data_IF_626907439079
#
_entry.id   IF_626907439079
#
_cell.length_a   1.000
_cell.length_b   1.000
_cell.length_c   1.000
_cell.angle_alpha   90.00
_cell.angle_beta   90.00
_cell.angle_gamma   90.00
#
_symmetry.space_group_name_H-M   'P 1'
#
loop_
_entity.id
_entity.type
_entity.pdbx_description
1 polymer ?
#
# COMPACT_ATOMS: atom_id res chain seq x y z
N UNK A 1 1.50 24.48 -21.17
CA UNK A 1 0.01 24.17 -21.46
C UNK A 1 0.29 23.15 -22.93
N UNK A 2 -1.13 22.51 -22.87
CA UNK A 2 -1.42 21.20 -23.71
C UNK A 2 -2.47 22.27 -25.22
N UNK A 3 -1.94 22.04 -26.30
CA UNK A 3 -3.37 22.16 -27.14
C UNK A 3 -3.72 20.80 -27.87
N UNK A 4 -4.90 20.46 -27.59
CA UNK A 4 -5.60 19.45 -29.10
C UNK A 4 -7.07 20.35 -29.74
N UNK A 5 -6.54 20.12 -31.02
CA UNK A 5 -7.97 21.17 -31.65
C UNK A 5 -7.81 22.85 -31.44
N UNK A 6 -9.35 23.04 -30.62
CA UNK A 6 -9.83 24.16 -30.72
C UNK A 6 -9.50 24.58 -28.96
N UNK A 7 -9.44 23.29 -28.48
CA UNK A 7 -9.00 23.18 -27.08
C UNK A 7 -7.69 23.70 -26.47
N UNK A 8 -7.49 24.43 -25.75
CA UNK A 8 -5.88 24.91 -24.87
C UNK A 8 -6.08 24.55 -23.32
N UNK A 9 -5.23 24.28 -22.80
CA UNK A 9 -5.52 23.56 -21.14
C UNK A 9 -4.13 24.34 -20.48
N UNK A 10 -3.99 25.19 -19.54
CA UNK A 10 -3.36 26.02 -19.26
C UNK A 10 -4.06 26.00 -17.95
N UNK A 11 -2.36 26.43 -16.73
CA UNK A 11 -2.62 26.28 -15.40
C UNK A 11 -2.50 27.60 -14.67
N UNK A 12 -3.59 28.48 -13.98
CA UNK A 12 -3.16 29.74 -13.61
C UNK A 12 -3.24 29.43 -12.22
N UNK A 13 -1.93 29.79 -11.36
CA UNK A 13 -1.30 29.92 -10.25
C UNK A 13 -1.63 30.70 -9.45
N UNK A 14 -1.82 32.06 -9.90
CA UNK A 14 -2.51 32.76 -9.08
C UNK A 14 -3.64 32.60 -8.78
N UNK A 15 -4.70 31.58 -9.08
CA UNK A 15 -6.09 31.88 -9.32
C UNK A 15 -5.94 29.86 -8.36
N UNK A 16 -5.05 29.65 -8.83
CA UNK A 16 -4.46 27.94 -8.06
C UNK A 16 -5.75 27.05 -8.88
N UNK A 17 -5.76 26.96 -10.01
CA UNK A 17 -6.90 26.63 -11.30
C UNK A 17 -5.88 25.99 -12.38
N UNK A 18 -6.86 24.95 -12.81
CA UNK A 18 -6.65 24.51 -14.26
C UNK A 18 -7.42 25.19 -15.05
N UNK A 19 -7.55 25.43 -15.97
CA UNK A 19 -8.24 25.90 -17.36
C UNK A 19 -8.00 25.56 -18.36
N UNK A 20 -9.29 25.36 -19.11
CA UNK A 20 -9.55 25.08 -20.65
C UNK A 20 -10.23 25.83 -21.25
N UNK A 21 -9.81 26.84 -22.18
CA UNK A 21 -9.96 27.56 -23.08
C UNK A 21 -10.56 26.72 -24.38
N UNK A 22 -11.60 26.77 -24.64
CA UNK A 22 -12.64 26.18 -26.05
C UNK A 22 -13.36 27.44 -26.28
N UNK A 23 -14.42 26.81 -27.66
CA UNK A 23 -15.05 27.55 -28.72
C UNK A 23 -16.20 28.54 -27.39
N UNK A 24 -16.35 27.56 -26.25
CA UNK A 24 -17.40 29.05 -25.77
C UNK A 24 -16.79 29.04 -24.21
N UNK A 25 -15.46 29.55 -24.36
CA UNK A 25 -15.11 30.04 -23.71
C UNK A 25 -14.01 29.36 -22.69
N UNK A 26 -13.54 30.10 -21.74
CA UNK A 26 -13.06 29.52 -20.71
C UNK A 26 -13.61 28.95 -19.55
N UNK A 27 -13.14 27.58 -19.03
CA UNK A 27 -13.97 26.61 -18.39
C UNK A 27 -12.75 26.61 -16.98
N UNK A 28 -13.35 26.56 -15.85
CA UNK A 28 -12.32 25.58 -14.58
C UNK A 28 -12.68 24.31 -14.46
N UNK A 29 -11.30 23.62 -15.23
CA UNK A 29 -11.52 21.77 -15.00
C UNK A 29 -11.09 21.91 -13.35
N UNK A 30 -10.22 22.59 -13.08
CA UNK A 30 -10.32 22.21 -11.43
C UNK A 30 -11.36 21.81 -10.94
N UNK A 31 -12.94 22.67 -10.74
CA UNK A 31 -13.83 22.51 -9.96
C UNK A 31 -14.71 21.43 -10.23
N UNK A 32 -14.22 20.32 -10.84
CA UNK A 32 -14.50 19.30 -11.13
C UNK A 32 -14.06 18.13 -10.08
N UNK A 33 -14.67 18.28 -8.88
CA UNK A 33 -14.49 17.06 -7.88
C UNK A 33 -12.86 17.83 -6.95
N UNK A 34 -12.07 18.14 -7.80
CA UNK A 34 -10.35 18.56 -7.46
C UNK A 34 -10.25 20.16 -6.85
N UNK A 35 -11.39 20.86 -6.41
CA UNK A 35 -11.17 22.04 -6.09
C UNK A 35 -9.96 22.33 -4.97
N UNK A 36 -9.89 21.14 -4.28
CA UNK A 36 -9.49 22.07 -2.73
C UNK A 36 -7.90 20.92 -3.43
N UNK A 37 -7.48 19.92 -3.87
CA UNK A 37 -6.77 19.49 -4.04
C UNK A 37 -5.27 20.33 -5.47
N UNK A 38 -6.53 20.85 -6.38
CA UNK A 38 -5.45 21.99 -7.31
C UNK A 38 -5.15 23.39 -6.51
N UNK A 39 -6.38 23.94 -5.37
CA UNK A 39 -5.43 24.98 -4.94
C UNK A 39 -4.39 24.71 -3.72
N UNK A 40 -4.40 23.51 -3.13
CA UNK A 40 -3.44 23.13 -2.26
C UNK A 40 -2.00 22.50 -2.81
N UNK A 41 -2.40 22.27 -4.45
CA UNK A 41 -1.28 21.23 -4.67
C UNK A 41 -0.13 22.52 -5.75
N UNK A 42 -0.86 23.80 -5.70
CA UNK A 42 -0.55 24.54 -6.60
C UNK A 42 -0.56 25.74 -6.11
N UNK A 43 -0.34 26.17 -5.26
CA UNK A 43 -0.08 27.20 -3.76
C UNK A 43 1.42 26.59 -3.25
N UNK A 44 1.80 24.91 -3.32
CA UNK A 44 3.07 24.36 -2.79
C UNK A 44 3.72 24.59 -4.03
N UNK A 45 3.61 24.52 -5.03
CA UNK A 45 4.53 24.65 -6.40
C UNK A 45 5.52 25.55 -6.24
N UNK A 46 6.94 25.67 -5.83
CA UNK A 46 7.96 26.62 -5.96
C UNK A 46 8.17 27.39 -6.76
N UNK A 47 8.87 28.61 -6.70
CA UNK A 47 9.65 29.46 -8.29
C UNK A 47 10.16 28.08 -8.95
N UNK A 48 11.34 27.85 -8.61
CA UNK A 48 11.62 26.51 -8.53
C UNK A 48 11.50 24.96 -9.33
N UNK A 49 10.23 24.92 -8.92
CA UNK A 49 8.90 23.66 -9.31
C UNK A 49 8.63 23.92 -10.89
N UNK A 50 8.09 22.78 -11.56
CA UNK A 50 7.56 22.78 -13.20
C UNK A 50 6.27 22.47 -12.61
N UNK A 51 5.53 23.15 -14.06
CA UNK A 51 4.12 22.80 -14.59
C UNK A 51 4.41 22.33 -15.96
N UNK A 52 3.90 20.92 -16.02
CA UNK A 52 3.90 20.41 -17.23
C UNK A 52 3.07 19.74 -17.75
N UNK A 53 2.43 20.42 -18.96
CA UNK A 53 1.25 19.67 -19.64
C UNK A 53 1.16 19.15 -21.18
N UNK A 54 -0.08 18.07 -21.40
CA UNK A 54 0.44 17.67 -22.84
C UNK A 54 -1.07 16.94 -22.45
N UNK A 55 -1.31 16.90 -24.33
CA UNK A 55 -2.44 16.33 -24.56
C UNK A 55 -1.74 14.84 -24.94
N UNK A 56 -2.52 13.74 -24.70
CA UNK A 56 -2.52 12.20 -24.48
C UNK A 56 -3.84 12.04 -25.67
N UNK A 57 -3.38 12.32 -27.04
CA UNK A 57 -4.38 11.65 -27.40
C UNK A 57 -4.62 10.07 -28.10
N UNK A 58 -3.92 9.01 -27.78
CA UNK A 58 -4.00 8.16 -27.57
C UNK A 58 -5.17 7.82 -26.66
N UNK A 59 -5.58 8.10 -25.27
CA UNK A 59 -6.57 7.99 -24.51
C UNK A 59 -7.65 9.42 -24.46
N UNK A 60 -6.93 10.39 -25.34
CA UNK A 60 -7.79 11.99 -25.81
C UNK A 60 -7.82 12.35 -24.21
N UNK A 61 -7.15 12.29 -23.30
CA UNK A 61 -6.76 13.16 -21.76
C UNK A 61 -5.94 14.31 -21.87
N UNK A 62 -5.72 15.35 -21.18
CA UNK A 62 -5.42 16.43 -20.79
C UNK A 62 -4.36 15.74 -19.65
N UNK A 63 -3.18 15.58 -20.09
CA UNK A 63 -1.74 15.62 -18.89
C UNK A 63 -1.94 16.51 -18.39
N UNK A 64 -1.43 16.56 -16.83
CA UNK A 64 -0.48 17.47 -16.16
C UNK A 64 0.25 16.77 -14.81
N UNK A 65 1.52 17.76 -15.04
CA UNK A 65 2.23 17.17 -13.83
C UNK A 65 3.08 17.83 -13.15
N UNK A 66 2.43 18.45 -11.66
CA UNK A 66 2.98 19.55 -10.68
C UNK A 66 4.10 19.12 -10.02
N UNK A 67 5.03 19.65 -10.23
CA UNK A 67 6.66 19.06 -9.61
C UNK A 67 7.05 20.14 -8.89
N UNK A 68 7.25 19.79 -7.71
CA UNK A 68 8.40 20.09 -6.73
C UNK A 68 9.27 20.47 -6.81
N UNK A 69 10.49 21.53 -6.76
CA UNK A 69 11.87 21.38 -6.06
C UNK A 69 12.03 20.59 -5.52
N UNK A 70 11.83 19.88 -4.47
CA UNK A 70 12.07 18.75 -3.77
C UNK A 70 11.72 17.29 -3.98
N UNK A 71 11.48 17.46 -5.83
CA UNK A 71 11.19 16.06 -6.61
C UNK A 71 10.10 15.36 -5.99
N UNK A 72 9.30 15.92 -5.45
CA UNK A 72 7.85 15.46 -5.45
C UNK A 72 6.95 15.61 -6.42
N UNK A 73 6.17 14.65 -6.84
CA UNK A 73 5.02 15.23 -7.92
C UNK A 73 3.37 14.70 -8.32
N UNK A 74 2.75 15.44 -8.36
CA UNK A 74 1.31 14.80 -8.73
C UNK A 74 1.24 14.95 -10.39
N UNK A 75 1.53 13.76 -10.89
CA UNK A 75 0.58 13.72 -12.36
C UNK A 75 -0.35 13.39 -12.42
N UNK A 76 -1.60 14.01 -13.62
CA UNK A 76 -2.91 13.92 -13.29
C UNK A 76 -3.32 13.65 -14.66
N UNK A 77 -4.41 13.03 -15.32
CA UNK A 77 -5.41 13.45 -16.41
C UNK A 77 -6.85 13.40 -16.13
N UNK A 78 -6.85 14.19 -17.35
CA UNK A 78 -8.29 14.95 -17.07
C UNK A 78 -9.13 14.20 -18.10
N UNK A 79 -10.49 13.59 -18.71
CA UNK A 79 -11.11 13.85 -19.38
C UNK A 79 -12.65 14.32 -19.59
N UNK A 80 -12.41 14.41 -21.15
CA UNK A 80 -13.69 15.46 -21.70
C UNK A 80 -15.03 14.57 -21.58
N UNK A 81 -14.80 13.37 -21.96
CA UNK A 81 -15.94 12.50 -22.19
C UNK A 81 -16.24 12.48 -20.99
N UNK A 82 -16.13 11.77 -19.56
CA UNK A 82 -16.62 12.29 -18.12
C UNK A 82 -16.53 13.40 -17.46
N UNK A 83 -16.38 14.76 -18.19
CA UNK A 83 -16.01 16.05 -17.35
C UNK A 83 -14.93 15.47 -15.77
N UNK A 84 -14.30 14.83 -16.14
CA UNK A 84 -13.17 14.27 -14.33
C UNK A 84 -11.96 14.01 -14.64
N UNK A 85 -11.15 14.34 -13.41
CA UNK A 85 -9.98 13.75 -13.08
C UNK A 85 -10.38 11.94 -13.24
N UNK A 86 -9.25 11.93 -13.91
CA UNK A 86 -9.57 10.28 -13.96
C UNK A 86 -8.49 9.29 -13.69
N UNK A 87 -7.35 9.94 -13.69
CA UNK A 87 -5.96 8.72 -13.22
C UNK A 87 -5.26 9.90 -12.45
N UNK A 88 -4.05 9.32 -11.60
CA UNK A 88 -3.05 9.99 -11.11
C UNK A 88 -1.71 8.93 -11.50
N UNK A 89 -1.01 9.23 -12.26
CA UNK A 89 0.00 8.34 -12.56
C UNK A 89 1.54 8.53 -11.94
N UNK A 90 2.22 7.31 -11.85
CA UNK A 90 3.18 7.71 -10.93
C UNK A 90 4.99 7.84 -12.13
N UNK A 91 4.67 8.66 -12.75
CA UNK A 91 5.87 8.92 -13.74
C UNK A 91 5.75 10.60 -13.63
N UNK A 92 7.23 11.09 -13.48
CA UNK A 92 7.45 12.89 -13.62
C UNK A 92 8.03 13.08 -15.15
N UNK A 93 7.44 13.39 -16.10
CA UNK A 93 7.78 13.77 -17.36
C UNK A 93 8.45 15.74 -16.92
N UNK A 94 9.61 15.51 -18.23
CA UNK A 94 10.27 16.74 -18.30
C UNK A 94 9.13 17.48 -19.33
N UNK A 95 8.97 16.92 -19.97
CA UNK A 95 8.00 17.27 -21.62
C UNK A 95 6.65 16.53 -21.83
N UNK A 96 6.17 16.41 -22.61
CA UNK A 96 5.28 15.71 -23.16
C UNK A 96 4.80 15.35 -24.75
N UNK A 97 4.39 15.27 -25.30
CA UNK A 97 3.43 15.32 -26.57
C UNK A 97 3.18 13.98 -27.76
N UNK A 98 1.99 14.16 -28.35
CA UNK A 98 1.45 13.21 -28.94
C UNK A 98 1.70 13.34 -30.20
N UNK A 99 2.00 12.42 -31.22
CA UNK A 99 2.66 12.08 -32.31
C UNK A 99 1.75 11.24 -33.22
N UNK A 100 1.53 10.93 -34.90
CA UNK A 100 0.70 9.61 -35.35
C UNK A 100 -0.14 8.87 -34.26
N UNK A 101 -1.24 9.36 -33.30
CA UNK A 101 -1.71 8.30 -32.95
C UNK A 101 -0.96 8.28 -31.15
N UNK A 102 0.11 8.05 -31.12
CA UNK A 102 0.39 7.93 -29.79
C UNK A 102 1.31 9.31 -29.02
N UNK A 103 1.18 9.01 -27.75
CA UNK A 103 1.83 9.89 -26.67
C UNK A 103 3.12 9.10 -26.12
N UNK A 104 3.91 10.61 -25.84
CA UNK A 104 5.60 10.35 -25.89
C UNK A 104 5.32 10.71 -24.75
N UNK A 105 6.39 10.88 -24.03
CA UNK A 105 7.06 11.50 -22.88
C UNK A 105 8.68 12.02 -22.89
N UNK A 106 9.01 12.93 -22.59
CA UNK A 106 10.46 12.98 -22.06
C UNK A 106 11.01 12.57 -20.64
N UNK A 107 11.76 12.17 -20.18
CA UNK A 107 12.36 11.80 -18.73
C UNK A 107 14.18 11.28 -18.75
N UNK A 108 14.50 12.42 -18.62
CA UNK A 108 16.28 12.57 -18.18
C UNK A 108 16.80 12.33 -19.30
N UNK A 109 16.35 12.85 -20.93
CA UNK A 109 16.92 13.55 -21.97
C UNK A 109 16.31 12.08 -23.03
N UNK A 110 15.39 11.05 -22.42
CA UNK A 110 14.88 10.11 -23.16
C UNK A 110 13.71 9.87 -23.77
N UNK A 111 13.35 9.39 -24.61
CA UNK A 111 12.00 9.77 -24.91
C UNK A 111 11.22 8.32 -24.66
N UNK A 112 10.10 8.51 -24.66
CA UNK A 112 9.40 6.89 -24.09
C UNK A 112 7.94 7.22 -24.31
N UNK A 113 7.58 5.98 -25.07
CA UNK A 113 6.25 5.79 -25.88
C UNK A 113 5.19 5.03 -24.66
N UNK A 114 4.39 5.51 -24.57
CA UNK A 114 3.24 5.12 -23.55
C UNK A 114 2.30 4.37 -24.25
N UNK A 115 1.74 3.08 -23.62
CA UNK A 115 0.91 2.10 -24.10
C UNK A 115 1.69 1.40 -25.19
N UNK A 116 2.70 0.87 -24.60
CA UNK A 116 3.31 -0.25 -25.47
C UNK A 116 2.44 -1.41 -24.80
N UNK A 117 2.36 -2.66 -26.04
CA UNK A 117 1.90 -4.06 -25.34
C UNK A 117 3.24 -4.71 -25.43
N UNK A 118 4.48 -4.29 -25.36
CA UNK A 118 5.61 -5.13 -24.91
C UNK A 118 6.18 -4.88 -23.90
N UNK A 119 5.47 -4.18 -23.13
CA UNK A 119 6.16 -3.94 -21.31
C UNK A 119 4.86 -3.54 -20.88
N UNK A 120 5.15 -4.29 -19.60
CA UNK A 120 4.19 -4.72 -18.08
C UNK A 120 3.38 -3.15 -17.83
N UNK A 121 2.35 -3.55 -17.37
CA UNK A 121 1.27 -2.80 -17.53
C UNK A 121 1.71 -1.95 -16.06
N UNK A 122 1.33 -0.64 -15.68
CA UNK A 122 1.93 0.43 -14.76
C UNK A 122 3.50 0.63 -14.79
N UNK A 123 4.10 0.12 -15.92
CA UNK A 123 5.68 0.17 -15.87
C UNK A 123 6.01 1.93 -16.86
N UNK A 124 6.54 2.65 -15.98
CA UNK A 124 6.47 3.94 -16.35
C UNK A 124 7.90 3.71 -16.01
N UNK A 125 9.10 4.60 -17.26
CA UNK A 125 10.54 4.59 -16.81
C UNK A 125 11.00 3.62 -16.93
N UNK A 126 11.02 2.40 -17.04
CA UNK A 126 11.60 0.92 -16.39
C UNK A 126 11.06 0.41 -15.16
N UNK A 127 10.22 1.49 -14.49
CA UNK A 127 9.91 0.98 -12.67
C UNK A 127 8.21 0.58 -12.89
N UNK A 128 7.76 -0.75 -12.45
CA UNK A 128 6.76 -1.41 -12.85
C UNK A 128 5.98 -0.84 -10.90
N UNK A 129 4.78 -0.23 -11.71
CA UNK A 129 4.29 0.54 -10.69
C UNK A 129 3.32 -0.71 -10.27
N UNK A 130 2.55 -0.18 -8.79
CA UNK A 130 0.84 -0.85 -8.34
C UNK A 130 -0.22 0.39 -8.96
N UNK A 131 -1.31 -0.08 -9.57
CA UNK A 131 -2.71 0.34 -9.57
C UNK A 131 -3.06 0.35 -7.93
N UNK A 132 -3.90 1.19 -7.81
CA UNK A 132 -4.95 1.53 -6.69
C UNK A 132 -5.78 1.94 -6.77
N UNK A 133 -6.98 1.68 -6.03
CA UNK A 133 -8.05 2.72 -5.78
C UNK A 133 -8.69 2.74 -4.56
N UNK A 134 -8.63 3.85 -4.41
CA UNK A 134 -8.95 4.43 -2.54
C UNK A 134 -10.73 4.72 -3.13
N UNK A 135 -11.58 3.73 -2.01
CA UNK A 135 -13.08 3.87 -1.70
C UNK A 135 -13.23 4.18 -1.11
N UNK A 136 -14.73 4.95 -0.62
CA UNK A 136 -15.51 5.40 0.34
C UNK A 136 -16.51 4.94 0.40
N UNK A 137 -17.17 3.76 1.30
CA UNK A 137 -18.70 3.19 1.06
C UNK A 137 -19.10 3.89 3.03
N UNK A 138 -20.45 4.84 2.28
CA UNK A 138 -20.73 5.88 3.12
C UNK A 138 -22.30 5.58 2.72
N UNK A 139 -23.21 4.52 2.81
CA UNK A 139 -24.41 4.23 2.42
C UNK A 139 -25.32 4.56 3.32
N UNK A 140 -26.11 5.67 4.24
CA UNK A 140 -26.89 6.20 4.84
C UNK A 140 -25.80 6.76 6.22
N UNK A 141 -25.26 8.00 6.09
CA UNK A 141 -24.05 8.60 6.63
C UNK A 141 -24.98 8.91 8.05
N UNK A 142 -26.44 9.08 8.21
CA UNK A 142 -26.18 9.07 9.69
C UNK A 142 -26.86 8.23 10.54
N UNK A 143 -26.96 6.96 10.09
CA UNK A 143 -26.74 5.73 10.45
C UNK A 143 -25.31 4.38 11.12
N UNK A 144 -25.01 3.94 12.12
CA UNK A 144 -24.07 3.00 12.12
C UNK A 144 -24.76 1.71 11.81
N UNK A 145 -23.33 1.05 10.79
CA UNK A 145 -24.24 0.13 10.00
C UNK A 145 -22.38 -1.03 10.15
N UNK A 146 -23.07 -2.26 10.01
CA UNK A 146 -22.04 -3.30 10.24
C UNK A 146 -21.76 -3.52 9.09
N UNK A 147 -19.79 -3.69 8.09
CA UNK A 147 -19.84 -3.87 7.28
C UNK A 147 -19.12 -5.37 7.58
N UNK A 148 -19.73 -6.29 6.26
CA UNK A 148 -19.64 -7.72 6.27
C UNK A 148 -18.32 -8.39 5.60
N UNK A 149 -18.87 -7.80 4.06
CA UNK A 149 -17.47 -7.99 3.34
C UNK A 149 -17.81 -7.37 2.16
N UNK A 150 -16.51 -7.57 1.40
CA UNK A 150 -16.08 -6.69 0.73
C UNK A 150 -15.82 -7.62 -0.97
N UNK A 151 -16.17 -6.90 -2.09
CA UNK A 151 -16.30 -7.55 -3.19
C UNK A 151 -16.02 -7.06 -4.24
N UNK A 152 -15.72 -7.50 -5.32
CA UNK A 152 -15.38 -7.10 -6.80
C UNK A 152 -15.30 -7.70 -7.58
N UNK A 153 -15.69 -6.95 -8.83
CA UNK A 153 -15.79 -7.82 -10.25
C UNK A 153 -14.57 -7.19 -10.92
N UNK A 154 -13.93 -8.22 -11.75
CA UNK A 154 -12.26 -7.88 -12.82
C UNK A 154 -11.96 -8.86 -12.78
N UNK A 155 -10.61 -8.83 -13.75
CA UNK A 155 -9.94 -9.66 -13.85
C UNK A 155 -8.97 -10.23 -11.97
N UNK A 156 -8.59 -11.58 -12.03
CA UNK A 156 -7.89 -11.86 -10.62
C UNK A 156 -6.57 -11.01 -10.46
N UNK A 157 -6.37 -10.89 -9.14
CA UNK A 157 -4.97 -9.75 -8.86
C UNK A 157 -5.50 -8.90 -8.31
N UNK A 158 -6.17 -8.35 -7.35
CA UNK A 158 -7.26 -7.58 -6.39
C UNK A 158 -6.46 -8.06 -4.98
N UNK A 159 -5.55 -6.78 -4.26
CA UNK A 159 -6.11 -7.45 -2.97
C UNK A 159 -5.92 -5.80 -2.23
N UNK A 160 -6.68 -5.94 -0.96
CA UNK A 160 -7.23 -5.00 -0.22
C UNK A 160 -5.76 -4.25 0.77
N UNK A 161 -5.17 -3.10 0.84
CA UNK A 161 -4.13 -2.55 1.28
C UNK A 161 -4.79 -2.12 2.57
N UNK A 162 -6.05 -1.61 2.61
CA UNK A 162 -6.28 -0.94 4.10
C UNK A 162 -7.67 -0.82 4.04
N UNK A 163 -8.17 -1.47 5.12
CA UNK A 163 -9.59 -0.69 5.63
C UNK A 163 -9.41 -0.03 6.94
N UNK A 164 -10.14 1.49 6.48
CA UNK A 164 -10.06 2.52 7.47
C UNK A 164 -11.84 2.88 7.96
N UNK A 165 -12.16 2.79 8.69
CA UNK A 165 -13.35 3.65 9.48
C UNK A 165 -13.42 4.45 10.49
N UNK A 166 -14.29 5.14 10.68
CA UNK A 166 -15.13 6.32 11.67
C UNK A 166 -14.67 5.63 13.21
N UNK A 167 -15.07 4.62 13.35
CA UNK A 167 -14.77 4.03 14.69
C UNK A 167 -13.23 3.49 15.00
N UNK A 168 -12.18 3.89 13.98
CA UNK A 168 -11.16 3.41 14.22
C UNK A 168 -10.54 4.27 15.13
N UNK A 169 -11.24 5.37 15.51
CA UNK A 169 -10.39 6.44 15.96
C UNK A 169 -9.26 7.11 15.55
N UNK A 170 -8.41 8.05 16.06
CA UNK A 170 -7.37 8.88 15.43
C UNK A 170 -6.12 7.90 15.14
N UNK A 171 -5.97 7.11 15.76
CA UNK A 171 -4.63 6.61 15.27
C UNK A 171 -4.58 5.75 14.21
N UNK A 172 -3.93 5.76 13.42
CA UNK A 172 -3.06 5.71 12.01
C UNK A 172 -1.55 5.78 12.99
N UNK A 173 -1.11 5.13 14.04
CA UNK A 173 -0.16 5.36 14.58
C UNK A 173 1.01 4.24 13.64
N UNK A 174 1.46 4.35 12.65
CA UNK A 174 2.38 3.41 11.94
C UNK A 174 1.34 2.43 11.26
N UNK A 175 0.18 2.79 10.75
CA UNK A 175 -0.17 2.11 9.41
C UNK A 175 -1.07 0.86 9.74
N UNK A 176 -1.70 0.83 10.90
CA UNK A 176 -2.31 0.03 11.25
C UNK A 176 -3.49 -0.49 12.37
N UNK A 177 -4.52 0.59 12.39
CA UNK A 177 -5.47 0.34 13.11
C UNK A 177 -6.89 0.72 12.06
N UNK A 178 -7.29 -0.49 12.57
CA UNK A 178 -8.73 -0.30 12.08
C UNK A 178 -9.63 -0.29 12.97
N UNK A 179 -10.45 0.11 14.09
CA UNK A 179 -10.67 -0.28 15.24
C UNK A 179 -11.87 -1.73 14.92
N UNK A 180 -11.08 -2.84 16.00
CA UNK A 180 -11.26 -4.28 15.77
C UNK A 180 -11.28 -4.37 14.51
N UNK A 181 -10.84 -4.63 13.79
CA UNK A 181 -10.22 -5.13 12.79
C UNK A 181 -9.00 -5.32 12.44
N UNK A 182 -8.54 -6.30 13.48
CA UNK A 182 -7.21 -6.93 13.29
C UNK A 182 -7.10 -7.66 11.82
N UNK A 183 -6.63 -7.65 11.00
CA UNK A 183 -6.13 -8.02 9.74
C UNK A 183 -5.42 -9.27 10.50
N UNK A 184 -6.15 -10.95 10.20
CA UNK A 184 -5.51 -11.70 11.33
C UNK A 184 -3.26 -11.56 11.04
N UNK A 185 -2.92 -11.72 11.74
CA UNK A 185 -1.89 -11.81 11.71
C UNK A 185 -1.34 -13.29 12.01
N UNK A 186 -1.16 -13.72 10.47
CA UNK A 186 -0.91 -14.84 10.64
C UNK A 186 0.85 -14.44 10.88
N UNK A 187 1.66 -14.89 11.95
CA UNK A 187 2.84 -14.24 12.06
C UNK A 187 3.51 -12.78 12.34
N UNK A 188 3.43 -12.03 13.38
CA UNK A 188 4.14 -10.87 13.53
C UNK A 188 5.65 -11.19 12.89
N UNK A 189 5.98 -10.66 11.76
CA UNK A 189 7.82 -10.77 11.12
C UNK A 189 7.91 -9.33 12.06
N UNK A 190 8.79 -10.10 13.19
CA UNK A 190 10.22 -8.73 14.00
C UNK A 190 10.89 -8.05 12.70
N UNK A 191 9.99 -6.67 12.26
CA UNK A 191 10.96 -5.82 11.39
C UNK A 191 11.82 -4.59 12.16
N UNK A 192 11.98 -4.54 13.18
CA UNK A 192 13.24 -4.25 14.03
C UNK A 192 13.27 -4.67 15.23
N UNK A 193 14.89 -4.86 15.97
CA UNK A 193 15.31 -4.96 17.15
C UNK A 193 16.33 -4.28 17.84
N UNK A 194 16.74 -3.91 19.07
CA UNK A 194 17.67 -3.32 19.22
C UNK A 194 18.39 -4.54 20.63
N UNK A 195 19.90 -4.60 19.72
CA UNK A 195 20.58 -5.64 20.75
C UNK A 195 20.98 -5.07 22.07
N UNK A 196 20.26 -5.62 23.30
CA UNK A 196 20.04 -4.73 25.06
C UNK A 196 21.23 -5.71 25.33
N UNK A 197 21.72 -6.52 24.95
CA UNK A 197 22.71 -7.33 25.72
C UNK A 197 23.84 -8.14 24.50
N UNK A 198 24.61 -7.83 24.43
CA UNK A 198 25.98 -8.63 23.41
C UNK A 198 25.94 -9.75 23.81
N UNK A 199 25.62 -10.12 25.19
CA UNK A 199 26.53 -11.54 25.90
C UNK A 199 27.91 -11.41 26.55
N UNK A 200 28.25 -12.67 26.85
CA UNK A 200 29.42 -13.17 27.29
C UNK A 200 29.90 -14.49 26.88
N UNK A 201 31.17 -14.53 26.86
CA UNK A 201 31.77 -15.88 26.38
C UNK A 201 31.69 -15.75 24.74
N UNK A 202 32.27 -16.84 23.93
CA UNK A 202 32.08 -17.43 23.08
C UNK A 202 31.26 -17.53 21.86
N UNK A 203 30.75 -16.61 21.13
CA UNK A 203 30.06 -16.94 19.85
C UNK A 203 30.73 -16.92 18.37
N UNK A 204 29.88 -18.00 18.37
CA UNK A 204 30.32 -18.24 16.30
C UNK A 204 28.93 -17.69 15.35
N UNK A 205 29.85 -16.63 14.25
CA UNK A 205 28.95 -16.39 13.54
C UNK A 205 28.18 -18.08 12.96
N UNK A 206 26.65 -18.01 12.46
CA UNK A 206 25.78 -19.13 11.93
C UNK A 206 25.20 -18.44 11.50
N UNK A 207 24.36 -19.64 10.83
CA UNK A 207 22.77 -19.37 10.64
C UNK A 207 21.84 -19.91 11.28
N UNK A 208 20.84 -19.71 11.21
CA UNK A 208 19.13 -20.33 11.93
C UNK A 208 19.55 -20.67 13.41
N UNK A 209 19.94 -19.87 13.99
CA UNK A 209 19.95 -19.87 15.55
C UNK A 209 19.21 -19.78 16.17
N UNK A 210 18.44 -20.59 17.09
CA UNK A 210 17.30 -20.45 18.10
C UNK A 210 17.52 -19.27 18.84
N UNK A 211 16.16 -19.09 19.27
CA UNK A 211 15.75 -18.31 20.26
C UNK A 211 15.36 -18.54 21.57
N UNK A 212 15.07 -17.56 22.89
CA UNK A 212 13.90 -18.10 23.75
C UNK A 212 13.73 -16.61 23.81
N UNK A 213 12.30 -16.74 24.03
CA UNK A 213 11.35 -15.68 24.40
C UNK A 213 10.93 -15.51 26.11
N UNK A 214 11.07 -14.22 26.42
CA UNK A 214 10.33 -14.09 27.81
C UNK A 214 8.97 -13.75 27.85
N UNK A 215 8.21 -13.40 26.42
CA UNK A 215 7.15 -13.44 26.24
C UNK A 215 6.71 -14.97 26.06
N UNK A 216 5.11 -15.36 24.97
CA UNK A 216 4.42 -16.32 24.55
C UNK A 216 5.37 -16.13 23.04
N UNK A 217 5.94 -15.74 22.38
CA UNK A 217 6.27 -16.10 21.41
C UNK A 217 6.96 -17.34 21.30
N UNK A 218 6.89 -18.16 20.05
CA UNK A 218 7.81 -18.91 19.28
C UNK A 218 8.09 -19.25 17.87
N UNK A 219 9.32 -19.79 17.90
CA UNK A 219 10.05 -20.35 16.38
C UNK A 219 10.81 -19.24 15.80
N UNK A 220 11.06 -17.85 16.20
CA UNK A 220 12.25 -16.95 15.96
C UNK A 220 13.66 -17.34 16.10
N UNK A 221 14.09 -16.92 14.69
CA UNK A 221 15.11 -17.59 14.73
C UNK A 221 16.28 -16.31 13.69
N UNK A 222 17.64 -16.56 14.50
CA UNK A 222 18.83 -15.28 13.94
C UNK A 222 19.77 -16.05 13.21
N UNK A 223 20.57 -15.19 12.51
CA UNK A 223 21.68 -15.28 12.13
C UNK A 223 22.75 -14.69 12.52
N UNK A 224 24.00 -15.06 13.29
CA UNK A 224 24.52 -14.41 14.08
C UNK A 224 25.86 -14.18 12.67
N UNK A 225 25.18 -12.80 12.39
CA UNK A 225 26.47 -11.87 11.06
C UNK A 225 27.79 -11.48 11.57
N UNK A 226 27.93 -11.25 12.90
CA UNK A 226 29.28 -10.24 13.37
C UNK A 226 29.52 -11.13 15.01
N UNK A 227 30.81 -10.94 15.47
CA UNK A 227 30.84 -11.11 16.91
C UNK A 227 32.12 -10.01 16.92
N UNK A 228 31.69 -9.58 18.36
CA UNK A 228 32.33 -8.50 19.22
C UNK A 228 34.43 -9.07 18.88
N UNK A 229 35.01 -8.13 18.94
CA UNK A 229 36.04 -8.30 18.96
C UNK A 229 36.98 -9.46 20.02
N UNK A 230 37.64 -10.66 19.22
CA UNK A 230 37.58 -11.27 20.32
C UNK A 230 36.88 -12.22 20.47
N UNK A 231 35.64 -12.50 20.03
CA UNK A 231 34.21 -13.15 20.33
C UNK A 231 33.21 -13.50 21.28
N UNK A 232 34.01 -12.28 22.43
CA UNK A 232 33.55 -11.88 23.30
C UNK A 232 31.84 -11.10 23.67
N UNK A 233 31.05 -11.47 22.58
CA UNK A 233 29.29 -11.36 22.41
C UNK A 233 29.08 -10.98 21.02
N UNK A 234 27.68 -11.06 20.72
CA UNK A 234 27.67 -10.84 19.69
C UNK A 234 27.33 -9.05 19.09
N UNK A 235 27.92 -8.76 17.87
CA UNK A 235 28.00 -7.56 17.39
C UNK A 235 26.77 -7.27 16.77
N UNK A 236 26.31 -8.44 15.50
CA UNK A 236 25.30 -8.27 14.66
C UNK A 236 24.52 -9.63 14.35
N UNK A 237 23.22 -8.99 14.68
CA UNK A 237 22.26 -10.66 13.68
C UNK A 237 21.50 -9.54 13.05
N UNK A 238 20.78 -10.80 12.16
CA UNK A 238 20.07 -10.57 11.08
C UNK A 238 18.52 -11.69 11.50
N UNK A 239 17.27 -11.01 11.13
CA UNK A 239 16.21 -12.50 11.66
C UNK A 239 16.75 -13.58 10.12
N UNK A 240 16.74 -14.13 10.82
CA UNK A 240 16.41 -15.76 9.76
C UNK A 240 14.54 -15.89 9.50
N UNK A 241 14.53 -16.41 10.46
CA UNK A 241 12.64 -16.52 10.93
C UNK A 241 12.39 -16.00 11.84
N UNK A 242 10.92 -14.92 11.45
CA UNK A 242 10.08 -14.18 12.74
C UNK A 242 9.79 -14.55 13.39
N UNK A 243 9.42 -15.95 13.43
CA UNK A 243 8.49 -16.61 14.63
C UNK A 243 7.00 -16.18 14.65
N UNK A 244 6.27 -16.36 15.36
CA UNK A 244 4.62 -16.08 15.38
C UNK A 244 5.01 -16.03 17.52
N UNK A 245 3.53 -15.10 17.11
CA UNK A 245 3.37 -14.64 18.79
C UNK A 245 4.26 -13.75 19.70
N UNK A 246 4.82 -13.16 19.06
CA UNK A 246 5.64 -12.23 19.84
C UNK A 246 5.22 -10.70 19.93
N UNK A 247 5.50 -9.48 21.18
CA UNK A 247 4.56 -8.60 21.37
C UNK A 247 5.39 -7.75 21.59
N UNK A 248 5.39 -6.38 21.39
CA UNK A 248 6.69 -5.09 21.21
C UNK A 248 7.16 -5.58 22.73
N UNK A 249 8.08 -5.27 22.74
CA UNK A 249 9.17 -5.27 23.77
C UNK A 249 9.16 -6.48 24.84
N UNK A 250 9.22 -7.45 23.92
CA UNK A 250 9.51 -9.23 24.38
C UNK A 250 11.37 -9.16 24.08
N UNK A 251 11.73 -9.55 25.08
CA UNK A 251 13.28 -9.84 25.56
C UNK A 251 13.31 -11.59 25.07
N UNK A 252 14.32 -11.21 23.57
CA UNK A 252 14.68 -12.53 23.24
C UNK A 252 16.08 -13.18 23.35
N UNK A 253 16.52 -14.36 24.24
CA UNK A 253 17.54 -14.94 24.19
C UNK A 253 18.32 -15.92 23.02
N UNK A 254 19.64 -14.97 22.78
CA UNK A 254 20.00 -15.93 21.54
C UNK A 254 20.53 -17.83 22.09
N UNK A 255 20.22 -18.51 21.78
CA UNK A 255 20.58 -19.52 22.28
C UNK A 255 22.01 -19.86 21.46
N UNK A 256 22.59 -20.95 22.34
CA UNK A 256 24.34 -21.30 21.95
C UNK A 256 24.02 -22.13 20.81
N UNK A 257 24.72 -21.60 19.44
CA UNK A 257 24.92 -22.25 18.42
C UNK A 257 25.99 -22.92 18.70
N UNK A 258 25.76 -24.49 18.24
CA UNK A 258 26.91 -25.52 18.63
C UNK A 258 27.77 -25.24 18.09
N UNK A 259 28.66 -26.58 18.21
CA UNK A 259 29.89 -26.27 17.77
C UNK A 259 31.21 -25.86 18.52
N UNK A 260 31.19 -25.71 19.70
CA UNK A 260 31.96 -25.35 20.95
C UNK A 260 31.50 -23.62 21.21
N UNK A 261 30.31 -22.94 20.99
CA UNK A 261 30.10 -21.84 21.32
C UNK A 261 29.69 -21.72 22.93
N UNK A 262 30.63 -21.31 23.48
CA UNK A 262 29.90 -20.81 25.10
C UNK A 262 29.35 -19.94 25.79
N UNK A 263 28.93 -19.02 24.52
CA UNK A 263 28.25 -17.66 24.70
C UNK A 263 27.14 -17.58 25.35
N UNK A 264 26.60 -17.17 26.52
CA UNK A 264 25.73 -16.74 27.18
C UNK A 264 25.14 -15.20 27.58
N UNK A 265 23.67 -15.44 27.63
CA UNK A 265 22.76 -14.43 28.07
C UNK A 265 23.29 -12.68 26.91
N UNK A 266 23.51 -13.25 25.60
CA UNK A 266 22.93 -12.31 24.69
C UNK A 266 21.53 -11.88 24.55
N UNK A 267 20.87 -10.79 25.03
CA UNK A 267 19.31 -10.62 24.49
C UNK A 267 19.56 -9.67 23.37
N UNK A 268 18.45 -9.25 23.08
CA UNK A 268 17.53 -8.46 22.03
C UNK A 268 16.26 -8.09 22.42
N UNK A 269 15.71 -6.58 22.17
CA UNK A 269 14.56 -6.24 22.58
C UNK A 269 13.85 -6.27 21.27
N UNK A 270 12.67 -6.35 20.92
CA UNK A 270 11.80 -6.71 19.93
C UNK A 270 11.46 -5.20 19.70
N UNK A 271 11.45 -3.82 18.64
CA UNK A 271 11.35 -2.80 18.59
C UNK A 271 10.03 -2.40 17.59
N UNK A 272 9.66 -3.04 16.69
CA UNK A 272 8.45 -3.48 15.95
C UNK A 272 8.10 -4.61 15.44
N UNK A 273 7.15 -4.80 15.16
CA UNK A 273 6.96 -6.11 14.17
C UNK A 273 6.56 -5.37 12.66
N UNK A 274 6.97 -5.86 11.33
CA UNK A 274 5.76 -6.09 10.31
C UNK A 274 4.64 -6.72 10.82
N UNK A 275 3.88 -6.16 10.83
CA UNK A 275 2.43 -6.29 10.88
C UNK A 275 2.68 -6.96 9.35
N UNK A 276 2.49 -8.59 9.44
CA UNK A 276 2.21 -9.09 8.35
C UNK A 276 1.30 -9.23 7.87
N UNK A 277 0.40 -8.32 7.49
CA UNK A 277 -1.27 -8.04 7.57
C UNK A 277 -1.62 -9.52 6.57
N UNK A 278 -2.48 -9.93 6.93
CA UNK A 278 -3.36 -11.01 5.86
C UNK A 278 -3.75 -9.71 4.90
N UNK A 279 -2.60 -9.79 4.11
CA UNK A 279 -3.61 -8.92 2.37
C UNK A 279 -5.05 -9.77 1.63
N UNK A 280 -5.94 -9.26 1.80
CA UNK A 280 -6.89 -9.86 1.18
C UNK A 280 -6.53 -10.28 -0.35
N UNK A 281 -5.89 -10.89 -0.66
CA UNK A 281 -5.60 -11.54 -2.01
C UNK A 281 -6.79 -12.22 -3.03
N UNK A 282 -6.90 -11.83 -4.10
CA UNK A 282 -7.97 -12.34 -5.14
C UNK A 282 -7.37 -13.71 -5.62
N UNK A 283 -7.34 -14.83 -5.22
CA UNK A 283 -7.12 -16.39 -5.57
C UNK A 283 -8.63 -16.87 -5.40
N UNK A 284 -8.26 -17.64 -6.18
CA UNK A 284 -10.08 -18.48 -6.88
C UNK A 284 -9.97 -19.89 -5.73
N UNK A 285 -8.78 -20.21 -5.10
CA UNK A 285 -8.75 -21.07 -3.92
C UNK A 285 -8.08 -20.85 -2.82
N UNK A 286 -9.13 -21.26 -1.61
CA UNK A 286 -8.61 -21.44 0.02
C UNK A 286 -6.96 -21.11 -0.02
N UNK A 287 -5.70 -21.24 -0.11
CA UNK A 287 -4.71 -21.07 0.62
C UNK A 287 -3.84 -20.48 -0.79
N UNK A 288 -2.97 -20.02 -0.11
CA UNK A 288 -1.58 -19.26 -1.36
C UNK A 288 -0.29 -19.52 -0.40
N UNK A 289 0.85 -19.79 -0.95
CA UNK A 289 2.27 -19.98 -0.15
C UNK A 289 2.54 -18.66 -0.25
N UNK A 290 3.43 -17.87 0.66
CA UNK A 290 4.58 -17.06 0.19
C UNK A 290 5.64 -17.28 1.00
N UNK A 291 6.76 -17.40 0.64
CA UNK A 291 8.14 -17.75 1.27
C UNK A 291 8.03 -19.11 2.30
N UNK A 292 7.11 -20.13 1.24
CA UNK A 292 6.20 -21.61 2.13
C UNK A 292 5.70 -21.76 3.32
N UNK A 293 5.06 -20.22 3.38
CA UNK A 293 3.82 -20.14 4.40
C UNK A 293 2.81 -20.05 3.99
N UNK A 294 1.59 -20.88 4.38
CA UNK A 294 0.60 -21.24 4.25
C UNK A 294 -0.55 -20.49 4.21
N UNK A 295 -0.91 -19.29 3.63
CA UNK A 295 -2.32 -17.83 3.84
C UNK A 295 -3.50 -18.58 3.46
N UNK A 296 -4.49 -18.15 4.49
CA UNK A 296 -5.22 -17.95 3.49
C UNK A 296 -5.58 -17.50 2.67
N UNK A 297 -6.15 -17.21 1.25
CA UNK A 297 -6.89 -16.55 0.26
C UNK A 297 -8.36 -15.48 0.97
N UNK A 298 -8.05 -14.10 1.07
CA UNK A 298 -8.88 -13.49 1.59
C UNK A 298 -10.45 -13.72 0.28
N UNK A 299 -10.40 -13.37 -0.62
CA UNK A 299 -10.89 -13.29 -1.76
C UNK A 299 -11.62 -15.26 -1.94
N UNK A 300 -12.96 -15.30 -2.06
CA UNK A 300 -13.38 -16.23 -3.06
C UNK A 300 -14.16 -15.71 -4.18
N UNK A 301 -13.49 -16.78 -4.93
CA UNK A 301 -14.28 -16.37 -6.35
C UNK A 301 -15.72 -17.19 -6.33
N UNK A 302 -16.93 -16.50 -6.40
CA UNK A 302 -17.87 -16.78 -6.57
C UNK A 302 -18.70 -16.51 -7.45
N UNK A 303 -19.06 -17.17 -8.96
CA UNK A 303 -19.45 -16.72 -10.36
C UNK A 303 -18.46 -15.99 -10.98
N UNK A 304 -18.81 -15.08 -11.19
CA UNK A 304 -18.00 -13.45 -11.37
C UNK A 304 -17.99 -12.81 -10.31
N UNK A 305 -17.88 -12.87 -9.40
CA UNK A 305 -17.22 -12.30 -8.62
C UNK A 305 -16.70 -12.47 -7.29
N UNK A 306 -15.41 -11.74 -6.87
CA UNK A 306 -14.52 -11.87 -5.78
C UNK A 306 -14.74 -11.72 -4.47
N UNK A 307 -15.02 -12.26 -3.24
CA UNK A 307 -16.02 -12.21 -2.12
C UNK A 307 -14.76 -12.26 -0.83
N UNK A 308 -14.73 -11.24 -0.26
CA UNK A 308 -13.91 -11.29 0.94
C UNK A 308 -14.63 -10.74 2.35
N UNK A 309 -14.66 -11.81 3.40
CA UNK A 309 -14.98 -11.24 4.49
C UNK A 309 -14.42 -10.31 5.57
N UNK A 310 -14.81 -9.53 5.65
CA UNK A 310 -14.26 -8.82 6.64
C UNK A 310 -13.95 -9.04 8.13
N UNK A 311 -13.38 -9.79 8.71
CA UNK A 311 -13.03 -10.09 10.19
C UNK A 311 -12.96 -9.49 11.18
N UNK A 312 -12.97 -9.30 12.03
CA UNK A 312 -12.52 -8.56 13.34
C UNK A 312 -11.94 -9.62 14.44
N UNK A 313 -10.33 -9.29 14.38
CA UNK A 313 -9.82 -9.83 15.37
C UNK A 313 -9.30 -9.33 16.29
N UNK A 314 -10.13 -8.67 16.99
CA UNK A 314 -9.70 -8.00 18.25
C UNK A 314 -9.39 -8.54 19.28
N UNK A 315 -8.02 -9.10 19.76
CA UNK A 315 -7.44 -9.82 20.83
C UNK A 315 -8.42 -9.55 22.10
N UNK A 316 -8.77 -7.92 22.28
CA UNK A 316 -9.26 -7.69 23.57
C UNK A 316 -10.81 -6.78 23.63
N UNK A 317 -11.55 -7.76 24.25
CA UNK A 317 -12.95 -7.27 24.11
C UNK A 317 -12.89 -6.03 24.80
N UNK A 318 -13.77 -4.64 23.96
CA UNK A 318 -14.05 -3.57 24.89
C UNK A 318 -15.03 -4.04 26.04
N UNK A 319 -14.90 -2.98 26.49
CA UNK A 319 -15.82 -3.28 28.14
C UNK A 319 -17.37 -3.67 27.43
N UNK A 320 -18.00 -4.60 27.77
CA UNK A 320 -19.36 -4.47 27.30
C UNK A 320 -19.44 -5.54 26.04
N UNK A 321 -18.19 -5.76 25.14
CA UNK A 321 -18.44 -6.45 24.55
C UNK A 321 -18.41 -7.82 24.45
N UNK A 322 -19.04 -8.60 23.86
CA UNK A 322 -18.88 -10.05 23.93
C UNK A 322 -18.29 -10.94 22.31
N UNK A 323 -17.27 -11.13 22.77
CA UNK A 323 -16.32 -11.74 21.43
C UNK A 323 -16.54 -13.38 21.38
N UNK A 324 -17.73 -14.04 20.40
CA UNK A 324 -17.95 -15.76 20.27
C UNK A 324 -17.28 -16.13 19.82
N UNK A 325 -16.68 -16.72 19.93
CA UNK A 325 -14.86 -17.25 18.94
C UNK A 325 -14.32 -16.37 18.35
N UNK A 326 -13.31 -16.61 17.75
CA UNK A 326 -12.48 -15.81 16.91
C UNK A 326 -12.59 -15.28 15.49
N UNK A 327 -13.36 -15.54 14.87
CA UNK A 327 -14.08 -14.95 13.57
C UNK A 327 -15.39 -14.10 13.64
N UNK A 328 -15.71 -13.28 14.58
CA UNK A 328 -16.15 -12.51 14.41
C UNK A 328 -16.37 -11.66 13.39
N UNK A 329 -17.29 -11.81 12.14
CA UNK A 329 -17.45 -10.88 11.05
C UNK A 329 -17.76 -9.18 10.98
N UNK A 330 -17.07 -8.89 10.49
CA UNK A 330 -17.39 -6.72 10.35
C UNK A 330 -17.03 -6.31 11.00
N UNK A 331 -16.93 -4.52 10.57
CA UNK A 331 -16.65 -3.56 11.29
C UNK A 331 -18.17 -2.67 11.39
N UNK A 332 -18.29 -2.65 12.97
CA UNK A 332 -19.49 -1.18 12.91
C UNK A 332 -18.88 -0.19 13.24
N UNK A 333 -19.63 0.66 11.85
CA UNK A 333 -19.09 1.91 11.79
C UNK A 333 -19.85 2.98 10.78
N UNK A 334 -19.82 4.27 10.96
CA UNK A 334 -20.65 5.19 9.94
C UNK A 334 -20.11 4.79 7.96
N UNK A 335 -19.13 4.53 8.33
CA UNK A 335 -18.26 4.83 7.11
C UNK A 335 -17.22 3.84 6.76
N UNK A 336 -16.75 3.05 6.01
CA UNK A 336 -15.71 2.12 5.49
C UNK A 336 -14.65 3.10 4.63
N UNK A 337 -13.62 3.42 4.54
CA UNK A 337 -12.91 3.87 3.45
C UNK A 337 -11.94 2.21 3.11
N UNK A 338 -11.87 1.94 1.82
CA UNK A 338 -11.41 0.54 1.61
C UNK A 338 -10.33 1.08 0.10
N UNK A 339 -9.01 0.98 0.23
CA UNK A 339 -7.95 1.07 -0.74
C UNK A 339 -7.59 -0.58 -0.88
N UNK A 340 -8.19 -0.72 -2.40
CA UNK A 340 -8.09 -1.84 -3.23
C UNK A 340 -6.43 -1.49 -4.58
N UNK A 341 -5.20 -2.34 -4.57
CA UNK A 341 -4.30 -2.67 -5.39
C UNK A 341 -4.40 -3.86 -6.17
N UNK A 342 -3.68 -3.96 -7.21
CA UNK A 342 -2.51 -4.73 -8.22
C UNK A 342 -1.60 -5.52 -7.08
N UNK A 343 -1.84 -7.04 -7.17
CA UNK A 343 -0.91 -7.50 -6.40
C UNK A 343 0.73 -7.91 -6.93
N UNK A 344 1.25 -8.42 -6.47
CA UNK A 344 2.53 -8.62 -7.38
C UNK A 344 2.51 -10.03 -8.08
N UNK A 345 1.74 -10.83 -7.54
CA UNK A 345 2.01 -12.49 -7.54
C UNK A 345 1.13 -12.97 -8.36
N UNK A 346 -0.44 -12.38 -9.25
CA UNK A 346 -0.99 -12.97 -10.15
C UNK A 346 -0.67 -12.02 -11.22
N UNK A 347 -0.48 -13.06 -12.45
CA UNK A 347 -0.35 -12.34 -13.55
C UNK A 347 0.37 -10.67 -13.46
N UNK A 348 2.09 -10.87 -13.02
CA UNK A 348 2.45 -9.62 -12.69
C UNK A 348 2.49 -8.93 -14.14
N UNK A 349 2.11 -7.53 -14.00
CA UNK A 349 2.42 -6.56 -15.51
C UNK A 349 1.50 -6.67 -16.59
N UNK A 350 0.55 -7.91 -16.17
CA UNK A 350 -0.40 -8.19 -16.76
C UNK A 350 -1.56 -7.48 -16.84
N UNK A 351 -2.96 -7.41 -17.69
CA UNK A 351 -3.49 -6.48 -18.11
C UNK A 351 -4.85 -6.89 -16.86
N UNK A 352 -5.10 -5.66 -15.45
CA UNK A 352 -5.77 -6.03 -14.85
C UNK A 352 -7.31 -5.07 -14.69
N UNK A 353 -8.15 -5.24 -14.85
CA UNK A 353 -9.50 -4.92 -15.04
C UNK A 353 -10.43 -5.02 -13.86
N UNK A 354 -10.80 -3.91 -13.22
CA UNK A 354 -11.84 -3.11 -12.47
C UNK A 354 -12.72 -3.02 -12.46
N UNK A 355 -14.12 -3.14 -12.49
CA UNK A 355 -15.23 -2.68 -13.37
C UNK A 355 -16.23 -2.43 -11.88
N UNK A 356 -16.68 -3.07 -10.73
CA UNK A 356 -16.64 -3.00 -9.78
C UNK A 356 -16.44 -2.96 -8.41
N UNK A 357 -16.48 -2.55 -7.13
CA UNK A 357 -16.14 -2.75 -6.26
C UNK A 357 -17.13 -2.71 -5.07
N UNK A 358 -17.47 -3.41 -4.51
CA UNK A 358 -18.89 -3.34 -3.51
C UNK A 358 -18.58 -3.80 -1.95
N UNK A 359 -18.94 -3.55 -1.15
CA UNK A 359 -19.44 -3.93 0.60
C UNK A 359 -20.84 -4.36 0.62
N UNK A 360 -20.60 -5.27 1.69
CA UNK A 360 -22.39 -5.33 2.01
C UNK A 360 -22.53 -5.47 3.25
N UNK A 361 -23.22 -4.88 3.86
CA UNK A 361 -23.46 -4.13 5.48
C UNK A 361 -25.10 -4.48 6.00
N UNK A 362 -24.76 -4.89 7.55
CA UNK A 362 -26.08 -5.00 8.29
C UNK A 362 -26.68 -4.08 8.84
N UNK A 363 -27.83 -3.76 9.45
CA UNK A 363 -28.27 -2.47 10.24
C UNK A 363 -28.68 -2.59 11.03
#
# INVERSE_FOLDING_TARGET
FAVYGYQKYFTDRNRNAVLRLSMDGITEISNYGMVDFFRDKLATVSSTGSIIGAYDIYNKNYVVSLQNADNTYNTLSFEEATNGWVSFYDYKPSSGFSSQGSFFTINDGSIWKHYSDSVNRGNFYGVNNKSSLKLVFNPDPTRVKTFKTISYEGTNGWEVTSLVSDSTGTDLVNGLWVNNVEQATSSADVATFTITNPGSGFYLTGNNVGTSSDGFGTGLTVDIVATAPGGSGIASIVINQPGSGYVTGDVQTVLANGGGAIGTNATFALDSYANIYERIYSYDEGVYFENNIPYRAGFDRKQNQYVAAIRNNSPTPLPGQVLVGSDNSGIKAYYATVTIQTDTTTDPGGLKELFAVGATYGR
#
